data_IF_413803324707
#
_entry.id   IF_413803324707
#
_cell.length_a   1.000
_cell.length_b   1.000
_cell.length_c   1.000
_cell.angle_alpha   90.00
_cell.angle_beta   90.00
_cell.angle_gamma   90.00
#
_symmetry.space_group_name_H-M   'P 1'
#
loop_
_entity.id
_entity.type
_entity.pdbx_description
1 polymer ?
#
# COMPACT_ATOMS: atom_id res chain seq x y z
N UNK A 1 12.92 -0.33 -8.59
CA UNK A 1 11.68 -0.43 -7.80
C UNK A 1 11.70 0.62 -6.61
N UNK A 2 10.85 1.76 -6.49
CA UNK A 2 10.82 1.77 -5.13
C UNK A 2 9.79 1.33 -3.93
N UNK A 3 9.44 0.31 -4.55
CA UNK A 3 8.54 -0.75 -3.47
C UNK A 3 9.26 -1.51 -3.04
N UNK A 4 9.23 -2.32 -1.96
CA UNK A 4 9.79 -3.42 -1.69
C UNK A 4 8.82 -4.55 -1.18
N UNK A 5 8.38 -5.58 -2.12
CA UNK A 5 7.34 -6.53 -1.89
C UNK A 5 7.54 -8.04 -1.40
N UNK A 6 6.58 -8.69 -0.66
CA UNK A 6 7.56 -10.08 -0.47
C UNK A 6 7.92 -10.27 0.52
N UNK A 7 8.47 -9.44 1.39
CA UNK A 7 9.56 -8.64 2.69
C UNK A 7 9.06 -7.94 3.47
N UNK A 8 9.83 -8.49 4.86
CA UNK A 8 9.50 -7.89 5.74
C UNK A 8 10.65 -6.62 6.20
N UNK A 9 9.58 -5.36 6.13
CA UNK A 9 10.69 -4.08 6.74
C UNK A 9 10.82 -3.98 7.86
N UNK A 10 12.14 -2.93 8.30
CA UNK A 10 11.33 -2.27 9.86
C UNK A 10 10.72 -1.31 9.09
N UNK A 11 9.62 -1.08 10.62
CA UNK A 11 8.62 -0.18 10.37
C UNK A 11 8.98 1.05 9.77
N UNK A 12 9.80 1.85 10.46
CA UNK A 12 10.36 3.08 10.08
C UNK A 12 10.55 2.95 8.28
N UNK A 13 11.40 2.11 8.02
CA UNK A 13 11.90 1.37 6.48
C UNK A 13 10.34 1.44 5.38
N UNK A 14 9.49 1.02 6.66
CA UNK A 14 8.20 0.42 5.89
C UNK A 14 7.42 1.74 5.72
N UNK A 15 7.62 2.28 6.38
CA UNK A 15 6.96 4.04 6.67
C UNK A 15 7.38 4.67 6.14
N UNK A 16 8.21 4.70 5.65
CA UNK A 16 9.44 5.94 4.57
C UNK A 16 8.98 5.67 3.07
N UNK A 17 8.64 4.47 2.73
CA UNK A 17 8.46 3.59 1.96
C UNK A 17 6.39 3.61 1.56
N UNK A 18 6.26 3.61 2.19
CA UNK A 18 4.57 4.16 2.19
C UNK A 18 4.20 5.34 1.75
N UNK A 19 5.10 6.58 2.40
CA UNK A 19 4.92 7.66 2.08
C UNK A 19 5.71 8.35 0.57
N UNK A 20 6.76 7.56 0.45
CA UNK A 20 7.15 8.09 -0.79
C UNK A 20 6.93 7.50 -2.41
N UNK A 21 6.26 5.89 -1.81
CA UNK A 21 5.92 5.17 -3.30
C UNK A 21 4.51 5.14 -3.26
N UNK A 22 3.60 5.44 -2.45
CA UNK A 22 2.32 5.56 -2.63
C UNK A 22 1.19 6.41 -2.58
N UNK A 23 0.56 6.74 -3.65
CA UNK A 23 -0.67 8.15 -3.33
C UNK A 23 -1.29 8.26 -2.27
N UNK A 24 -2.15 8.90 -1.77
CA UNK A 24 -2.50 9.46 0.04
C UNK A 24 -4.31 8.83 -0.39
N UNK A 25 -4.62 7.43 -0.80
CA UNK A 25 -5.54 6.64 -1.05
C UNK A 25 -5.93 5.94 -0.05
N UNK A 26 -6.89 4.79 0.07
CA UNK A 26 -7.59 3.49 0.78
C UNK A 26 -6.71 3.98 2.45
N UNK A 27 -6.16 2.29 2.48
CA UNK A 27 -5.15 2.31 3.73
C UNK A 27 -4.12 2.89 3.97
N UNK A 28 -3.40 3.57 3.44
CA UNK A 28 -1.51 3.95 3.20
C UNK A 28 -2.38 4.74 4.46
N UNK A 29 -2.97 5.83 5.17
CA UNK A 29 -3.28 6.52 6.37
C UNK A 29 -2.79 5.63 7.59
N UNK A 30 -4.45 4.88 7.78
CA UNK A 30 -4.52 3.30 8.60
C UNK A 30 -2.83 2.97 8.68
N UNK A 31 -2.09 2.32 8.01
CA UNK A 31 -1.24 1.21 7.89
C UNK A 31 0.25 2.79 8.54
N UNK A 32 0.04 3.97 8.04
CA UNK A 32 1.16 4.71 8.42
C UNK A 32 0.97 4.90 10.12
N UNK A 33 -0.25 4.81 10.38
CA UNK A 33 -0.67 5.18 12.10
C UNK A 33 -0.16 3.43 12.72
N UNK A 34 -0.88 2.54 12.23
CA UNK A 34 -0.17 1.33 12.37
C UNK A 34 1.52 1.05 12.51
N UNK A 35 2.30 1.54 11.68
CA UNK A 35 3.73 1.08 11.88
C UNK A 35 4.49 2.29 12.29
N UNK A 36 3.73 3.70 13.08
CA UNK A 36 4.27 4.47 13.67
C UNK A 36 4.15 4.32 14.83
N UNK A 37 3.12 3.41 15.18
CA UNK A 37 2.79 3.59 16.97
C UNK A 37 3.80 2.35 17.34
N UNK A 38 4.09 1.33 16.57
CA UNK A 38 4.95 0.59 17.10
C UNK A 38 6.37 0.71 16.97
N UNK A 39 6.89 0.30 18.99
CA UNK A 39 8.03 0.69 19.21
C UNK A 39 8.75 -0.57 18.79
N UNK A 40 10.21 -0.38 18.83
CA UNK A 40 11.01 -2.14 18.55
C UNK A 40 10.96 -3.35 20.11
N UNK A 41 10.18 -3.38 20.72
CA UNK A 41 9.20 -4.14 21.58
C UNK A 41 7.79 -4.71 21.69
N UNK A 42 6.94 -4.14 20.79
CA UNK A 42 5.51 -3.90 20.98
C UNK A 42 4.39 -4.96 20.31
N UNK A 43 5.36 -5.62 18.82
CA UNK A 43 5.11 -5.95 18.17
C UNK A 43 4.85 -7.50 18.71
N UNK A 44 3.77 -7.90 19.50
CA UNK A 44 3.31 -9.36 19.80
C UNK A 44 1.84 -9.45 19.21
N UNK A 45 2.16 -10.73 18.44
CA UNK A 45 0.62 -10.76 17.45
C UNK A 45 -0.01 -11.85 18.86
N UNK A 46 -1.19 -11.32 18.58
CA UNK A 46 -1.98 -12.02 19.52
C UNK A 46 -2.77 -12.97 18.97
N UNK A 47 -2.60 -12.83 17.70
CA UNK A 47 -4.14 -13.74 16.96
C UNK A 47 -3.88 -13.34 15.73
N UNK A 48 -4.28 -14.78 14.83
CA UNK A 48 -3.83 -14.50 13.54
C UNK A 48 -5.29 -15.73 12.78
N UNK A 49 -6.21 -15.03 12.08
CA UNK A 49 -7.60 -15.96 11.92
C UNK A 49 -7.29 -16.37 10.29
N UNK A 50 -5.88 -16.50 9.41
CA UNK A 50 -5.73 -16.33 8.11
C UNK A 50 -5.79 -15.68 7.11
N UNK A 51 -6.65 -14.68 7.54
CA UNK A 51 -6.61 -13.08 7.00
C UNK A 51 -6.56 -11.72 7.46
N UNK A 52 -7.14 -12.01 8.91
CA UNK A 52 -6.72 -10.67 9.77
C UNK A 52 -5.60 -10.96 10.70
N UNK A 53 -4.63 -10.19 11.23
CA UNK A 53 -3.47 -9.89 11.78
C UNK A 53 -4.13 -8.95 13.37
N UNK A 54 -4.36 -9.70 14.62
CA UNK A 54 -4.21 -8.70 15.82
C UNK A 54 -3.73 -8.66 16.29
N UNK A 55 -3.01 -7.21 16.55
CA UNK A 55 -1.44 -6.70 16.71
C UNK A 55 -1.73 -5.53 17.78
N UNK A 56 -0.81 -5.59 18.28
CA UNK A 56 -1.01 -5.08 19.75
C UNK A 56 0.34 -3.35 19.52
N UNK A 57 -0.48 -2.05 19.61
CA UNK A 57 -0.18 -0.94 19.50
C UNK A 57 -0.16 -0.43 20.97
N UNK A 58 0.99 0.61 21.05
CA UNK A 58 0.83 1.82 21.67
C UNK A 58 0.21 2.83 21.23
N UNK A 59 -1.17 3.44 22.56
CA UNK A 59 -1.85 4.38 22.58
C UNK A 59 -1.37 5.24 23.12
N UNK A 60 -0.33 6.54 22.93
CA UNK A 60 -0.36 7.37 23.48
C UNK A 60 0.01 7.93 24.76
N UNK A 61 -0.42 7.30 25.80
CA UNK A 61 -0.36 7.20 27.59
C UNK A 61 -0.22 6.21 27.71
N UNK A 62 0.43 5.34 27.80
CA UNK A 62 0.55 4.05 28.69
C UNK A 62 0.12 2.68 28.47
N UNK A 63 -0.91 2.89 27.27
CA UNK A 63 -1.83 1.90 27.29
C UNK A 63 -1.70 1.22 25.58
N UNK A 64 -2.21 0.25 25.86
CA UNK A 64 -1.46 -1.45 24.98
C UNK A 64 -3.02 -1.28 24.56
N UNK A 65 -3.25 -1.03 22.94
CA UNK A 65 -4.50 -1.65 22.34
C UNK A 65 -4.32 -2.20 21.48
N UNK A 66 -5.61 -3.03 21.01
CA UNK A 66 -5.07 -4.31 20.37
C UNK A 66 -6.37 -3.32 19.02
N UNK A 67 -5.12 -3.45 18.12
CA UNK A 67 -5.79 -3.16 16.39
C UNK A 67 -6.29 -4.29 16.00
N UNK A 68 -7.06 -4.61 15.02
CA UNK A 68 -7.32 -5.45 13.88
C UNK A 68 -7.49 -4.62 12.50
N UNK A 69 -5.76 -5.58 11.75
CA UNK A 69 -5.23 -4.99 10.48
C UNK A 69 -6.32 -5.97 9.07
N UNK A 70 -7.46 -5.29 8.92
CA UNK A 70 -7.81 -6.03 8.09
C UNK A 70 -7.09 -6.12 6.39
N UNK A 71 -7.46 -7.07 6.07
CA UNK A 71 -6.65 -7.78 4.77
C UNK A 71 -7.98 -8.20 3.94
N UNK A 72 -7.98 -7.99 2.35
CA UNK A 72 -6.31 -7.05 1.56
C UNK A 72 -6.52 -5.42 2.02
N UNK A 73 -5.50 -4.79 2.32
CA UNK A 73 -5.35 -3.23 1.60
C UNK A 73 -5.80 -2.97 1.10
N UNK A 74 -6.46 -1.78 0.48
CA UNK A 74 -6.37 -0.86 -0.54
C UNK A 74 -5.37 0.13 -0.81
N UNK A 75 -3.97 -0.01 -1.75
CA UNK A 75 -3.01 0.76 -1.63
C UNK A 75 -2.68 1.45 -3.27
N UNK A 76 -2.50 2.30 -4.00
CA UNK A 76 -1.99 2.89 -5.34
C UNK A 76 -0.45 3.33 -5.37
N UNK A 77 0.27 2.05 -5.33
CA UNK A 77 1.50 2.45 -5.73
C UNK A 77 1.54 3.60 -6.86
N UNK A 78 2.96 4.41 -7.02
CA UNK A 78 3.03 4.79 -8.25
C UNK A 78 3.80 4.12 -9.26
N UNK A 79 3.33 3.79 -10.46
CA UNK A 79 3.60 2.48 -11.06
C UNK A 79 3.51 3.15 -12.47
N UNK A 80 2.93 4.38 -13.03
CA UNK A 80 3.10 4.97 -14.19
C UNK A 80 3.16 6.51 -14.14
N UNK A 81 3.01 7.32 -14.86
CA UNK A 81 3.77 8.45 -14.71
C UNK A 81 2.94 9.35 -13.60
N UNK A 82 3.18 10.29 -12.97
CA UNK A 82 2.13 11.17 -11.86
C UNK A 82 0.86 11.67 -11.91
N UNK A 83 0.84 12.29 -13.21
CA UNK A 83 -0.08 12.73 -13.96
C UNK A 83 -1.19 12.13 -14.04
N UNK A 84 -1.10 10.69 -14.55
CA UNK A 84 -2.32 9.80 -14.59
C UNK A 84 -2.61 9.20 -13.28
N UNK A 85 -3.61 8.97 -13.32
CA UNK A 85 -4.55 7.86 -12.07
C UNK A 85 -4.02 6.62 -11.96
N UNK A 86 -3.50 6.69 -10.37
CA UNK A 86 -2.25 5.25 -10.38
C UNK A 86 -3.98 4.35 -10.20
N UNK A 87 -3.26 2.96 -10.50
CA UNK A 87 -4.64 2.09 -10.34
C UNK A 87 -4.10 1.45 -8.74
N UNK A 88 -5.29 1.35 -8.04
CA UNK A 88 -6.03 0.57 -6.85
C UNK A 88 -5.35 -0.52 -7.13
N UNK A 89 -4.57 -1.59 -6.36
CA UNK A 89 -4.57 -2.89 -6.13
C UNK A 89 -4.82 -2.94 -4.93
N UNK A 90 -4.96 -4.64 -4.40
CA UNK A 90 -5.01 -5.15 -3.34
C UNK A 90 -4.28 -5.61 -2.69
N UNK A 91 -3.48 -5.61 -1.48
CA UNK A 91 -2.00 -6.07 -1.17
C UNK A 91 -2.56 -6.71 0.45
N UNK A 92 -2.03 -8.03 0.54
CA UNK A 92 -2.08 -8.36 2.04
C UNK A 92 -0.58 -8.03 3.11
N UNK A 93 -1.28 -7.07 4.15
CA UNK A 93 -0.24 -6.33 4.62
C UNK A 93 -0.28 -7.42 6.35
N UNK A 94 1.12 -7.52 6.80
CA UNK A 94 1.59 -8.32 7.33
C UNK A 94 2.54 -7.57 8.24
N UNK A 95 2.47 -7.97 9.87
CA UNK A 95 3.47 -7.70 10.88
C UNK A 95 4.08 -9.03 11.77
N UNK A 96 4.87 -8.56 11.86
CA UNK A 96 5.17 -9.58 12.71
C UNK A 96 6.86 -9.16 13.88
N UNK A 97 7.13 -9.72 14.66
CA UNK A 97 8.35 -9.52 15.97
C UNK A 97 9.32 -8.51 15.35
N UNK A 98 10.35 -7.93 15.90
CA UNK A 98 11.08 -7.23 16.01
C UNK A 98 10.79 -5.68 14.91
N UNK A 99 10.13 -5.18 15.45
CA UNK A 99 8.78 -4.43 14.76
C UNK A 99 9.14 -4.55 12.99
N UNK A 100 8.28 -5.33 12.26
CA UNK A 100 8.97 -5.67 10.73
C UNK A 100 7.13 -5.35 10.05
N UNK A 101 7.42 -5.15 9.26
CA UNK A 101 5.70 -5.06 8.43
C UNK A 101 6.30 -5.67 6.61
N UNK A 102 5.07 -5.69 5.93
CA UNK A 102 5.08 -6.62 5.04
C UNK A 102 4.02 -6.20 4.47
N UNK A 103 3.77 -5.72 2.69
CA UNK A 103 2.99 -6.19 1.88
C UNK A 103 2.95 -7.30 0.46
N UNK A 104 1.92 -7.41 0.58
CA UNK A 104 2.28 -8.80 -0.72
C UNK A 104 0.82 -8.39 -1.59
N UNK A 105 1.40 -8.66 -2.54
CA UNK A 105 0.38 -8.05 -4.34
C UNK A 105 -0.59 -9.33 -3.91
N UNK A 106 -1.82 -8.93 -4.12
CA UNK A 106 -3.01 -9.63 -3.85
C UNK A 106 -4.50 -9.40 -4.87
N UNK A 107 -3.89 -8.86 -6.37
CA UNK A 107 -4.81 -8.52 -7.01
C UNK A 107 -4.64 -8.97 -8.76
N UNK A 108 -3.89 -9.89 -8.27
CA UNK A 108 -3.20 -10.95 -9.61
C UNK A 108 -2.56 -10.26 -10.88
N UNK A 109 -2.12 -8.58 -10.41
CA UNK A 109 -1.05 -8.24 -11.42
C UNK A 109 -2.35 -7.39 -12.47
N UNK A 110 -3.72 -7.39 -11.77
CA UNK A 110 -4.76 -6.76 -12.46
C UNK A 110 -5.02 -5.33 -13.01
N UNK A 111 -3.71 -5.03 -12.09
CA UNK A 111 -3.14 -3.50 -12.02
C UNK A 111 -3.02 -3.02 -13.29
N UNK A 112 -2.06 -3.66 -13.70
CA UNK A 112 -1.45 -3.27 -15.39
C UNK A 112 -2.58 -3.26 -16.46
N UNK A 113 -3.51 -3.85 -16.78
CA UNK A 113 -4.73 -3.83 -17.54
C UNK A 113 -5.20 -2.42 -17.15
N UNK A 114 -5.42 -1.88 -15.78
CA UNK A 114 -5.63 -0.40 -15.64
C UNK A 114 -4.70 0.53 -15.45
N UNK A 115 -3.40 0.24 -15.43
CA UNK A 115 -2.42 0.79 -16.06
C UNK A 115 -2.43 1.35 -17.43
N UNK A 116 -2.50 0.41 -18.54
CA UNK A 116 -2.65 0.87 -19.07
C UNK A 116 -3.63 1.34 -20.74
N UNK A 117 -4.99 1.24 -19.48
CA UNK A 117 -6.23 2.00 -19.78
C UNK A 117 -6.19 3.32 -19.33
N UNK A 118 -5.72 3.59 -18.48
CA UNK A 118 -5.42 5.17 -17.41
C UNK A 118 -4.61 5.37 -18.25
N UNK A 119 -3.37 5.31 -18.90
CA UNK A 119 -2.50 5.94 -19.88
C UNK A 119 -3.10 6.14 -21.03
N UNK A 120 -3.92 5.39 -21.71
CA UNK A 120 -4.72 5.25 -22.77
C UNK A 120 -5.99 7.13 -22.54
N UNK A 121 -6.43 6.55 -21.72
CA UNK A 121 -7.38 7.58 -21.22
C UNK A 121 -6.69 9.27 -21.31
N UNK A 122 -6.26 9.33 -20.42
CA UNK A 122 -4.92 10.23 -20.08
C UNK A 122 -4.98 10.96 -21.46
N UNK A 123 -3.79 9.82 -22.46
CA UNK A 123 -3.39 10.40 -23.50
C UNK A 123 -4.41 10.98 -24.97
N UNK A 124 -5.51 10.20 -24.66
CA UNK A 124 -6.36 10.59 -25.38
C UNK A 124 -7.14 11.81 -24.90
N UNK A 125 -7.45 12.08 -24.13
CA UNK A 125 -7.57 13.81 -23.59
C UNK A 125 -6.69 14.56 -23.60
N UNK A 126 -5.56 14.33 -23.65
CA UNK A 126 -3.99 15.76 -23.92
C UNK A 126 -3.75 15.92 -25.33
N UNK A 127 -4.16 14.94 -25.84
CA UNK A 127 -3.87 14.90 -27.32
C UNK A 127 -4.93 15.25 -28.44
N UNK A 128 -6.17 15.36 -28.04
CA UNK A 128 -7.48 15.64 -28.62
C UNK A 128 -7.45 16.69 -29.50
N UNK A 129 -6.82 17.66 -29.62
CA UNK A 129 -6.72 18.65 -30.51
C UNK A 129 -5.78 18.42 -31.62
N UNK A 130 -4.87 17.30 -31.23
CA UNK A 130 -4.00 16.39 -32.93
C UNK A 130 -4.65 15.83 -33.80
N UNK A 131 -4.79 16.00 -34.72
CA UNK A 131 -5.37 14.92 -36.25
C UNK A 131 -4.29 14.23 -36.27
N UNK A 132 -4.89 12.67 -36.76
CA UNK A 132 -3.75 11.72 -37.39
C UNK A 132 -3.27 10.83 -36.08
N UNK A 133 -3.62 11.14 -35.03
CA UNK A 133 -3.10 10.16 -33.62
C UNK A 133 -4.18 9.37 -33.68
N UNK A 134 -3.87 8.09 -33.60
CA UNK A 134 -4.43 6.68 -32.82
C UNK A 134 -3.71 6.17 -31.45
N UNK A 135 -4.32 6.18 -30.35
CA UNK A 135 -3.81 5.56 -29.37
C UNK A 135 -3.97 4.23 -28.83
N UNK A 136 -3.56 3.06 -28.70
CA UNK A 136 -3.49 1.89 -28.57
C UNK A 136 -3.11 1.36 -27.29
N UNK A 137 -4.21 0.22 -26.57
CA UNK A 137 -4.12 -0.22 -25.31
C UNK A 137 -3.78 -1.79 -25.62
#
# INVERSE_FOLDING_TARGET
DNVVYDRFLGTEQFNIMLQSAFVDVGAKSALLKYTGLIQDEAVKTTGDDGVSQQVTVKTGVASVGQAIVPNPVELAPYRTFPEVEQPISKFIFRMQEGPKAAIYEADGGAWRNKAILNIKEYLQEELKELENIEIIA
#
